data_IF_707333528564
#
_entry.id   IF_707333528564
#
_cell.length_a   1.000
_cell.length_b   1.000
_cell.length_c   1.000
_cell.angle_alpha   90.00
_cell.angle_beta   90.00
_cell.angle_gamma   90.00
#
_symmetry.space_group_name_H-M   'P 1'
#
loop_
_entity.id
_entity.type
_entity.pdbx_description
1 polymer ?
#
# COMPACT_ATOMS: atom_id res chain seq x y z
N UNK A 1 78.47 -47.23 5.72
CA UNK A 1 78.47 -46.37 6.45
C UNK A 1 77.25 -45.04 6.20
N UNK A 2 76.42 -45.20 7.07
CA UNK A 2 74.68 -44.76 6.85
C UNK A 2 74.65 -42.94 7.11
N UNK A 3 74.39 -42.53 6.08
CA UNK A 3 73.82 -41.10 6.11
C UNK A 3 72.31 -40.74 6.33
N UNK A 4 71.91 -40.80 7.36
CA UNK A 4 70.61 -40.45 7.37
C UNK A 4 70.06 -38.94 7.63
N UNK A 5 69.81 -38.51 6.36
CA UNK A 5 69.23 -36.84 5.96
C UNK A 5 68.41 -36.72 7.07
N UNK A 6 68.05 -36.53 7.95
CA UNK A 6 66.93 -35.57 8.85
C UNK A 6 66.14 -34.53 7.60
N UNK A 7 64.59 -34.84 7.27
CA UNK A 7 63.82 -34.21 6.49
C UNK A 7 62.95 -33.21 7.80
N UNK A 8 63.31 -31.63 8.06
CA UNK A 8 62.80 -30.98 8.68
C UNK A 8 61.44 -30.57 7.93
N UNK A 9 60.83 -30.93 8.57
CA UNK A 9 58.92 -30.56 8.23
C UNK A 9 58.80 -29.21 8.82
N UNK A 10 58.61 -28.07 8.16
CA UNK A 10 58.18 -27.34 8.38
C UNK A 10 56.88 -26.99 8.08
N UNK A 11 55.57 -27.49 9.42
CA UNK A 11 54.31 -27.19 9.25
C UNK A 11 53.59 -25.35 9.00
N UNK A 12 53.71 -25.17 8.14
CA UNK A 12 53.15 -23.75 8.11
C UNK A 12 51.45 -23.36 8.69
N UNK A 13 51.48 -23.15 9.69
CA UNK A 13 50.07 -22.72 10.54
C UNK A 13 49.22 -21.57 9.14
N UNK A 14 48.04 -21.60 8.71
CA UNK A 14 47.41 -20.81 7.84
C UNK A 14 46.55 -20.62 8.66
N UNK A 15 46.10 -19.12 9.40
CA UNK A 15 45.63 -18.68 10.37
C UNK A 15 44.54 -18.08 9.27
N UNK A 16 42.76 -19.13 9.81
CA UNK A 16 42.11 -18.29 8.87
C UNK A 16 41.64 -16.87 9.55
N UNK A 17 41.47 -15.61 8.83
CA UNK A 17 41.49 -14.50 9.87
C UNK A 17 39.30 -14.76 8.96
N UNK A 18 38.56 -14.90 10.11
CA UNK A 18 37.06 -14.93 9.89
C UNK A 18 36.80 -13.71 10.50
N UNK A 19 36.59 -12.98 8.82
CA UNK A 19 36.28 -11.40 8.97
C UNK A 19 34.81 -11.08 9.55
N UNK A 20 34.27 -10.37 9.92
CA UNK A 20 32.62 -10.61 10.96
C UNK A 20 32.21 -10.06 9.32
N UNK A 21 30.95 -10.21 8.87
CA UNK A 21 30.14 -9.75 8.01
C UNK A 21 29.26 -8.70 8.62
N UNK A 22 29.32 -7.77 8.39
CA UNK A 22 28.58 -6.83 9.33
C UNK A 22 27.33 -7.03 7.94
N UNK A 23 26.35 -7.23 8.29
CA UNK A 23 25.01 -7.10 7.56
C UNK A 23 24.83 -5.72 7.94
N UNK A 24 24.38 -4.92 6.42
CA UNK A 24 24.06 -3.84 6.73
C UNK A 24 22.60 -3.50 6.81
N UNK A 25 21.98 -4.01 7.44
CA UNK A 25 20.27 -3.53 7.83
C UNK A 25 19.45 -2.72 6.73
N UNK A 26 19.02 -2.82 5.94
CA UNK A 26 18.41 -2.05 4.44
C UNK A 26 17.48 -1.15 5.98
N UNK A 27 17.18 0.29 5.58
CA UNK A 27 16.04 0.90 6.32
C UNK A 27 14.63 0.11 5.58
N UNK A 28 13.75 -0.26 6.53
CA UNK A 28 12.45 -0.78 6.66
C UNK A 28 11.86 0.23 5.68
N UNK A 29 10.55 -0.71 4.75
CA UNK A 29 10.06 0.34 3.53
C UNK A 29 9.06 0.86 4.55
N UNK A 30 8.92 2.34 4.53
CA UNK A 30 8.34 3.28 5.28
C UNK A 30 6.97 3.04 4.25
N UNK A 31 6.11 2.53 5.38
CA UNK A 31 4.42 2.07 4.94
C UNK A 31 3.42 3.49 4.26
N UNK A 32 3.23 3.24 3.50
CA UNK A 32 2.08 4.25 2.99
C UNK A 32 1.08 4.01 3.49
N UNK A 33 -0.16 4.87 4.02
CA UNK A 33 -1.54 4.11 3.94
C UNK A 33 -2.78 4.98 2.96
N UNK A 34 -3.47 3.84 3.04
CA UNK A 34 -4.62 4.93 2.49
C UNK A 34 -6.05 5.63 2.81
N UNK A 35 -5.90 6.87 2.18
CA UNK A 35 -7.22 7.46 3.41
C UNK A 35 -8.31 7.00 2.61
N UNK A 36 -8.98 6.95 4.06
CA UNK A 36 -10.96 6.01 3.43
C UNK A 36 -11.70 7.00 4.33
N UNK A 37 -12.04 8.05 3.84
CA UNK A 37 -12.86 9.21 4.86
C UNK A 37 -11.78 10.03 5.83
N UNK A 38 -11.64 9.77 7.02
CA UNK A 38 -11.09 10.40 8.13
C UNK A 38 -9.64 9.18 8.59
N UNK A 39 -9.86 8.20 8.04
CA UNK A 39 -8.80 7.20 8.41
C UNK A 39 -7.58 6.87 7.86
N UNK A 40 -6.84 6.71 8.17
CA UNK A 40 -5.54 6.01 7.09
C UNK A 40 -6.14 4.72 7.75
N UNK A 41 -5.32 3.52 6.43
CA UNK A 41 -5.98 2.22 6.74
C UNK A 41 -4.73 1.56 5.63
N UNK A 42 -4.09 0.06 6.15
CA UNK A 42 -3.34 -0.68 5.36
C UNK A 42 -4.29 -1.55 4.78
N UNK A 43 -4.40 -1.41 3.31
CA UNK A 43 -4.74 -2.71 2.30
C UNK A 43 -6.45 -2.42 2.61
N UNK A 44 -6.90 -1.63 2.66
CA UNK A 44 -8.40 -2.03 3.21
C UNK A 44 -9.22 -2.33 2.54
N UNK A 45 -10.23 -2.85 2.47
CA UNK A 45 -11.26 -4.32 1.30
C UNK A 45 -11.78 -3.44 1.15
N UNK A 46 -12.23 -1.37 1.94
CA UNK A 46 -13.65 -0.54 0.99
C UNK A 46 -12.35 0.49 1.19
N UNK A 47 -12.66 1.47 0.42
CA UNK A 47 -12.57 3.17 0.23
C UNK A 47 -13.80 3.90 -0.10
N UNK A 48 -14.16 4.52 0.63
CA UNK A 48 -15.55 5.30 0.55
C UNK A 48 -14.76 6.58 0.05
N UNK A 49 -15.58 7.20 -1.39
CA UNK A 49 -15.27 7.92 -1.73
C UNK A 49 -15.95 9.48 -1.15
N UNK A 50 -17.65 9.03 -1.54
CA UNK A 50 -18.55 10.28 -0.53
C UNK A 50 -18.44 10.12 1.04
N UNK A 51 -17.72 10.41 1.63
CA UNK A 51 -17.86 10.19 2.91
C UNK A 51 -18.70 10.87 3.80
N UNK A 52 -19.67 11.63 3.07
CA UNK A 52 -20.97 12.03 4.23
C UNK A 52 -21.87 11.23 4.18
N UNK A 53 -22.65 10.39 3.18
CA UNK A 53 -23.37 9.83 2.61
C UNK A 53 -23.28 8.19 2.39
N UNK A 54 -21.80 8.18 2.18
CA UNK A 54 -21.15 6.78 1.90
C UNK A 54 -21.77 6.39 0.58
N UNK A 55 -23.23 6.94 -0.62
CA UNK A 55 -23.05 6.81 -1.48
C UNK A 55 -22.14 6.53 -2.85
N UNK A 56 -20.87 6.32 -2.48
CA UNK A 56 -19.82 6.27 -3.19
C UNK A 56 -18.66 5.65 -2.71
N UNK A 57 -18.27 4.42 -3.30
CA UNK A 57 -17.61 3.55 -2.52
C UNK A 57 -16.81 2.39 -3.55
N UNK A 58 -15.40 2.09 -3.26
CA UNK A 58 -15.12 0.98 -3.79
C UNK A 58 -14.93 -0.47 -2.96
N UNK A 59 -15.29 -1.25 -3.33
CA UNK A 59 -15.48 -2.31 -2.05
C UNK A 59 -14.77 -3.63 -2.53
N UNK A 60 -14.78 -4.68 -2.33
CA UNK A 60 -14.12 -5.94 -2.22
C UNK A 60 -12.59 -5.66 -3.04
N UNK A 61 -12.31 -4.86 -2.29
CA UNK A 61 -10.82 -4.71 -3.08
C UNK A 61 -9.26 -6.08 -2.39
N UNK A 62 -8.88 -6.08 -3.84
CA UNK A 62 -8.23 -7.09 -3.96
C UNK A 62 -6.72 -6.21 -4.08
N UNK A 63 -5.76 -6.67 -3.38
CA UNK A 63 -4.42 -5.82 -4.00
C UNK A 63 -3.91 -6.62 -4.45
N UNK A 64 -3.16 -5.83 -5.38
CA UNK A 64 -2.32 -6.77 -6.27
C UNK A 64 -0.80 -6.19 -6.49
N UNK A 65 -0.97 -4.95 -5.80
CA UNK A 65 0.72 -3.87 -5.55
C UNK A 65 0.40 -3.25 -4.50
N UNK A 66 1.45 -2.88 -3.52
CA UNK A 66 1.59 -1.90 -2.22
C UNK A 66 2.95 -1.79 -2.02
N UNK A 67 3.47 -0.57 -2.68
CA UNK A 67 4.86 0.19 -2.42
C UNK A 67 4.52 1.67 -1.94
N UNK A 68 5.75 2.68 -1.86
CA UNK A 68 5.74 3.49 -1.09
C UNK A 68 5.62 4.56 -2.28
N UNK A 69 5.60 4.57 -3.35
CA UNK A 69 4.95 5.17 -4.48
C UNK A 69 3.58 5.05 -4.93
N UNK A 70 3.09 3.89 -4.97
CA UNK A 70 1.87 3.58 -5.25
C UNK A 70 1.20 2.17 -4.89
N UNK A 71 0.00 2.17 -5.15
CA UNK A 71 -0.59 0.94 -4.80
C UNK A 71 -2.09 0.23 -5.99
N UNK A 72 -2.11 -0.68 -6.03
CA UNK A 72 -2.90 -1.46 -7.17
C UNK A 72 -3.67 -2.46 -6.67
N UNK A 73 -5.43 -1.94 -7.12
CA UNK A 73 -5.68 -3.02 -6.30
C UNK A 73 -7.43 -3.27 -7.93
N UNK A 74 -7.99 -4.55 -8.01
CA UNK A 74 -9.15 -4.91 -8.36
C UNK A 74 -10.64 -4.81 -7.46
N UNK A 75 -11.56 -4.31 -7.38
CA UNK A 75 -12.79 -4.01 -6.54
C UNK A 75 -13.88 -3.76 -7.31
N UNK A 76 -15.07 -3.54 -6.90
CA UNK A 76 -16.13 -3.03 -7.64
C UNK A 76 -16.29 -1.67 -6.76
N UNK A 77 -16.56 -0.87 -7.87
CA UNK A 77 -17.17 0.56 -7.94
C UNK A 77 -18.60 0.67 -7.46
N UNK A 78 -19.40 0.80 -6.61
CA UNK A 78 -20.53 1.12 -6.06
C UNK A 78 -20.99 2.92 -6.01
N UNK A 79 -22.43 3.16 -6.37
CA UNK A 79 -22.73 4.49 -6.49
C UNK A 79 -24.32 4.13 -6.23
N UNK A 80 -24.38 4.65 -5.07
CA UNK A 80 -26.26 4.84 -4.43
C UNK A 80 -26.80 5.91 -5.63
N UNK A 81 -27.79 5.45 -6.54
CA UNK A 81 -28.78 5.84 -7.13
C UNK A 81 -30.30 6.95 -6.42
N UNK A 82 -29.73 7.95 -5.54
CA UNK A 82 -31.07 8.61 -4.77
C UNK A 82 -32.51 8.70 -6.12
N UNK A 83 -33.03 8.37 -6.44
CA UNK A 83 -34.01 8.32 -7.07
C UNK A 83 -35.18 7.15 -6.87
N UNK A 84 -36.27 7.90 -6.42
CA UNK A 84 -36.75 9.21 -6.25
C UNK A 84 -36.38 9.60 -4.83
N UNK A 85 -35.66 8.50 -4.24
CA UNK A 85 -35.20 9.20 -2.58
C UNK A 85 -33.77 7.78 -2.42
N UNK A 86 -32.61 8.37 -1.15
CA UNK A 86 -31.91 7.43 -1.47
C UNK A 86 -32.10 5.80 -0.13
N UNK A 87 -32.99 5.89 0.21
CA UNK A 87 -34.21 4.87 0.71
C UNK A 87 -34.69 3.48 0.23
N UNK A 88 -35.10 4.21 -0.52
CA UNK A 88 -35.71 3.34 -1.69
C UNK A 88 -34.76 3.36 -3.13
N UNK A 89 -33.55 4.02 -3.12
CA UNK A 89 -32.84 4.19 -4.38
C UNK A 89 -31.73 2.70 -4.84
N UNK A 90 -32.01 2.41 -5.89
CA UNK A 90 -30.65 1.14 -6.14
C UNK A 90 -29.29 1.55 -6.36
N UNK A 91 -28.77 0.64 -5.49
CA UNK A 91 -27.13 1.34 -6.01
C UNK A 91 -26.56 0.26 -7.54
N UNK A 92 -25.82 0.95 -7.97
CA UNK A 92 -25.07 0.57 -9.10
C UNK A 92 -24.37 0.10 -9.37
N UNK A 93 -23.44 -0.70 -9.26
CA UNK A 93 -22.06 -1.74 -8.83
C UNK A 93 -21.34 -2.18 -10.74
N UNK A 94 -19.67 -1.60 -10.57
CA UNK A 94 -18.96 -1.50 -11.66
C UNK A 94 -17.83 -2.58 -11.65
N UNK A 95 -17.18 -3.45 -12.08
CA UNK A 95 -16.00 -3.84 -11.94
C UNK A 95 -14.93 -2.88 -12.57
N UNK A 96 -13.81 -2.72 -11.25
CA UNK A 96 -13.01 -1.80 -11.60
C UNK A 96 -11.35 -1.48 -11.06
N UNK A 97 -10.50 -1.67 -11.90
CA UNK A 97 -8.97 -1.44 -11.31
C UNK A 97 -9.15 -0.08 -10.75
N UNK A 98 -8.06 0.21 -9.49
CA UNK A 98 -7.92 0.99 -8.69
C UNK A 98 -6.61 1.76 -8.85
N UNK A 99 -5.81 2.83 -8.82
CA UNK A 99 -4.50 2.97 -8.23
C UNK A 99 -4.19 4.11 -7.38
N UNK A 100 -4.41 3.88 -6.16
CA UNK A 100 -3.70 4.86 -5.24
C UNK A 100 -2.00 5.40 -5.34
N UNK A 101 -1.69 6.77 -6.08
CA UNK A 101 -0.82 7.75 -6.00
C UNK A 101 -0.26 8.66 -5.34
N UNK A 102 0.79 9.44 -5.43
CA UNK A 102 0.84 10.58 -4.66
C UNK A 102 1.09 11.20 -3.48
N UNK A 103 1.86 10.04 -2.84
CA UNK A 103 1.83 9.97 -1.22
C UNK A 103 1.90 11.33 -1.06
N UNK A 104 1.18 11.38 0.34
CA UNK A 104 2.05 12.95 1.04
C UNK A 104 1.74 12.76 2.42
N UNK A 105 2.69 13.55 3.24
CA UNK A 105 2.30 13.84 5.04
C UNK A 105 0.98 14.70 4.93
N UNK A 106 0.30 14.21 6.20
CA UNK A 106 -1.07 14.74 6.38
C UNK A 106 -0.57 15.39 7.67
N UNK A 107 -1.07 16.70 8.35
CA UNK A 107 -1.08 17.77 8.94
C UNK A 107 -1.32 16.92 10.67
N UNK A 108 0.06 16.89 11.16
CA UNK A 108 -0.01 16.18 12.68
C UNK A 108 -0.24 14.73 12.51
N UNK A 109 -0.13 13.90 11.39
CA UNK A 109 0.61 12.51 10.77
C UNK A 109 1.70 11.94 11.18
N UNK A 110 2.66 11.01 11.41
CA UNK A 110 3.57 10.43 11.05
C UNK A 110 3.97 9.70 9.92
N UNK A 111 3.04 8.99 9.22
CA UNK A 111 2.89 8.36 8.28
C UNK A 111 2.48 8.97 6.94
N UNK A 112 3.07 8.84 5.72
CA UNK A 112 2.71 9.20 4.42
C UNK A 112 1.17 8.85 4.03
N UNK A 113 0.25 9.10 3.12
CA UNK A 113 -1.01 8.32 2.77
C UNK A 113 -1.47 9.01 1.35
N UNK A 114 -1.27 8.29 0.66
CA UNK A 114 -1.75 8.21 -0.64
C UNK A 114 -2.49 9.41 -1.03
N UNK A 115 -2.14 10.65 -1.56
CA UNK A 115 -3.61 11.65 -1.75
C UNK A 115 -4.38 11.29 -3.07
N UNK A 116 -3.81 10.30 -3.76
CA UNK A 116 -4.91 10.64 -5.18
C UNK A 116 -5.41 8.91 -5.82
N UNK A 117 -6.93 8.59 -5.81
CA UNK A 117 -7.10 7.45 -6.53
C UNK A 117 -7.37 7.63 -7.87
N UNK A 118 -7.33 6.70 -9.01
CA UNK A 118 -7.58 6.85 -10.05
C UNK A 118 -8.12 5.09 -10.26
N UNK A 119 -9.42 5.84 -11.32
CA UNK A 119 -10.11 4.19 -11.93
C UNK A 119 -9.69 4.20 -13.01
N UNK A 120 -10.13 2.81 -13.89
CA UNK A 120 -9.94 2.24 -14.62
C UNK A 120 -11.17 0.73 -14.97
N UNK A 121 -12.23 1.72 -15.83
CA UNK A 121 -13.03 1.09 -16.04
C UNK A 121 -13.08 -0.21 -17.24
N UNK A 122 -13.69 -0.89 -17.34
CA UNK A 122 -14.04 -2.16 -18.38
C UNK A 122 -15.30 -1.92 -19.18
N UNK A 123 -16.05 -2.26 -20.63
CA UNK A 123 -16.91 -1.81 -21.15
C UNK A 123 -18.39 -1.51 -19.94
N UNK A 124 -18.21 -1.85 -19.24
CA UNK A 124 -19.18 -1.56 -18.33
C UNK A 124 -18.84 -0.37 -16.99
N UNK A 125 -19.35 1.02 -16.96
CA UNK A 125 -18.56 2.09 -16.48
C UNK A 125 -20.31 2.66 -16.28
N UNK A 126 -19.85 3.92 -15.03
CA UNK A 126 -20.73 4.70 -14.50
C UNK A 126 -20.55 5.90 -15.29
N UNK A 127 -21.97 6.50 -15.89
CA UNK A 127 -22.02 7.87 -16.62
C UNK A 127 -22.26 8.78 -15.58
N UNK A 128 -21.34 9.96 -15.66
CA UNK A 128 -20.24 10.05 -15.83
C UNK A 128 -19.14 9.46 -15.28
N UNK A 129 -17.94 8.86 -16.13
CA UNK A 129 -17.36 8.16 -16.08
C UNK A 129 -16.04 8.88 -14.91
N UNK A 130 -16.14 8.51 -14.11
CA UNK A 130 -14.93 8.60 -13.01
C UNK A 130 -13.59 8.29 -13.60
N UNK A 131 -12.50 9.69 -13.74
CA UNK A 131 -11.44 9.01 -14.05
C UNK A 131 -10.52 9.45 -12.74
N UNK A 132 -10.17 10.04 -11.72
CA UNK A 132 -9.15 9.94 -10.42
C UNK A 132 -10.43 11.11 -9.80
N UNK A 133 -9.77 10.95 -8.42
CA UNK A 133 -9.98 11.65 -7.08
C UNK A 133 -8.84 11.90 -6.37
N UNK A 134 -9.14 13.11 -5.94
CA UNK A 134 -8.48 14.05 -4.85
C UNK A 134 -8.64 12.80 -3.44
N UNK A 135 -7.53 12.55 -2.85
CA UNK A 135 -7.65 11.83 -1.69
C UNK A 135 -7.74 13.00 -0.67
N UNK A 136 -8.12 14.00 0.41
CA UNK A 136 -8.04 14.71 1.19
C UNK A 136 -7.29 14.22 2.31
N UNK A 137 -6.52 15.20 3.04
CA UNK A 137 -6.21 14.38 4.46
C UNK A 137 -6.85 14.59 5.67
N UNK A 138 -7.47 13.39 6.43
CA UNK A 138 -8.06 13.57 7.83
C UNK A 138 -8.16 14.68 8.08
N UNK A 139 -9.02 15.59 8.44
CA UNK A 139 -9.25 16.79 9.58
C UNK A 139 -9.32 16.16 11.09
N UNK A 140 -8.79 15.70 11.82
CA UNK A 140 -8.99 15.42 13.52
C UNK A 140 -7.37 14.65 13.34
N UNK A 141 -7.41 14.43 14.86
CA UNK A 141 -6.62 13.50 15.60
C UNK A 141 -7.39 12.38 14.80
N UNK A 142 -6.46 11.17 14.77
CA UNK A 142 -6.73 9.78 14.29
C UNK A 142 -7.60 9.12 15.74
N UNK A 143 -8.22 8.22 15.31
CA UNK A 143 -8.61 7.73 16.59
C UNK A 143 -7.96 6.06 17.11
N UNK A 144 -7.77 6.66 18.17
CA UNK A 144 -6.75 5.39 18.81
C UNK A 144 -7.27 3.71 17.93
N UNK A 145 -6.12 3.58 17.62
CA UNK A 145 -5.60 2.26 17.01
C UNK A 145 -5.71 1.26 18.05
N UNK A 146 -6.82 0.26 18.13
CA UNK A 146 -7.01 -0.37 19.05
C UNK A 146 -6.79 -1.69 18.46
#
# INVERSE_FOLDING_TARGET
>A
MHNIGRLLRISVLIGAIAVPAVALAAPAPKTVFAINCLQEQFKPKQITIACGDGAVRVSKLEWTSWSSSQAKASGVYKVDKCNPDCASGRTQSFPVKITLSRPKTCPGHKHKAFGRLSYAFGAKHPKPTPRRVSLPCPTGPLPPVY
#
